data_IF_116277574277
#
_entry.id   IF_116277574277
#
_cell.length_a   1.000
_cell.length_b   1.000
_cell.length_c   1.000
_cell.angle_alpha   90.00
_cell.angle_beta   90.00
_cell.angle_gamma   90.00
#
_symmetry.space_group_name_H-M   'P 1'
#
loop_
_entity.id
_entity.type
_entity.pdbx_description
1 polymer ?
#
# COMPACT_ATOMS: atom_id res chain seq x y z
N UNK A 1 -0.43 -13.96 -3.53
CA UNK A 1 -0.84 -12.35 -3.28
C UNK A 1 -0.93 -11.90 -4.26
N UNK A 2 -2.19 -11.05 -4.81
CA UNK A 2 -3.05 -10.25 -5.77
C UNK A 2 -2.19 -8.59 -5.96
N UNK A 3 -1.69 -8.75 -7.60
CA UNK A 3 -1.46 -7.33 -7.82
C UNK A 3 -2.18 -6.29 -7.81
N UNK A 4 -2.14 -4.85 -7.32
CA UNK A 4 -3.38 -3.99 -8.02
C UNK A 4 -1.96 -2.63 -8.39
N UNK A 5 -2.68 -1.80 -9.12
CA UNK A 5 -1.69 -0.78 -10.16
C UNK A 5 -2.38 0.33 -9.42
N UNK A 6 -1.56 1.20 -8.67
CA UNK A 6 -2.17 2.63 -7.92
C UNK A 6 -1.75 3.71 -8.76
N UNK A 7 -2.41 4.35 -9.39
CA UNK A 7 -2.79 4.98 -10.45
C UNK A 7 -4.19 5.44 -11.01
N UNK A 8 -4.71 6.34 -11.74
CA UNK A 8 -5.50 6.73 -12.40
C UNK A 8 -5.70 7.38 -13.80
N UNK A 9 -4.17 7.15 -14.34
CA UNK A 9 -3.64 7.54 -16.03
C UNK A 9 -4.54 6.24 -16.25
N UNK A 10 -5.20 6.22 -17.86
CA UNK A 10 -5.80 5.60 -18.49
C UNK A 10 -4.93 4.84 -19.15
N UNK A 11 -3.63 5.34 -19.70
CA UNK A 11 -2.55 4.89 -20.56
C UNK A 11 -2.07 3.65 -19.51
N UNK A 12 -1.42 3.87 -18.37
CA UNK A 12 -0.83 3.34 -17.36
C UNK A 12 -1.54 2.10 -17.33
N UNK A 13 -3.25 2.27 -16.65
CA UNK A 13 -3.94 1.40 -16.76
C UNK A 13 -4.29 0.12 -17.76
N UNK A 14 -4.14 0.65 -18.89
CA UNK A 14 -4.41 -0.33 -19.91
C UNK A 14 -3.32 -0.88 -20.15
N UNK A 15 -1.93 -0.22 -20.31
CA UNK A 15 -0.81 -1.03 -20.22
C UNK A 15 -0.77 -1.89 -18.97
N UNK A 16 -0.65 -1.71 -18.08
CA UNK A 16 -0.74 -2.80 -16.83
C UNK A 16 -1.89 -3.92 -16.47
N UNK A 17 -2.80 -3.65 -17.46
CA UNK A 17 -4.08 -4.50 -17.27
C UNK A 17 -3.78 -5.47 -18.46
N UNK A 18 -3.27 -4.83 -19.43
CA UNK A 18 -2.63 -5.79 -20.58
C UNK A 18 -1.87 -6.41 -20.11
N UNK A 19 -0.75 -7.08 -19.54
CA UNK A 19 0.15 -7.44 -18.62
C UNK A 19 -0.68 -9.12 -18.29
N UNK A 20 -2.03 -9.04 -18.36
CA UNK A 20 -2.42 -10.06 -17.70
C UNK A 20 -2.33 -10.65 -15.81
N UNK A 21 -0.96 -9.16 -15.42
CA UNK A 21 -1.00 -9.97 -14.23
C UNK A 21 -1.43 -8.84 -13.06
N UNK A 22 -2.24 -7.94 -13.30
CA UNK A 22 -2.98 -6.93 -12.91
C UNK A 22 -4.09 -7.45 -12.28
N UNK A 23 -4.87 -7.57 -11.21
CA UNK A 23 -5.75 -7.87 -10.53
C UNK A 23 -6.56 -6.80 -10.00
N UNK A 24 -6.36 -5.41 -10.09
CA UNK A 24 -7.41 -4.53 -9.61
C UNK A 24 -6.69 -3.04 -9.31
N UNK A 25 -7.23 -2.17 -9.20
CA UNK A 25 -6.67 -0.67 -9.22
C UNK A 25 -7.03 0.20 -7.80
N UNK A 26 -5.78 0.90 -7.49
CA UNK A 26 -6.14 1.91 -6.29
C UNK A 26 -6.14 3.40 -7.41
N UNK A 27 -7.12 3.89 -6.72
CA UNK A 27 -7.12 5.66 -6.86
C UNK A 27 -7.22 6.34 -5.31
N UNK A 28 -6.63 7.62 -5.77
CA UNK A 28 -7.11 8.25 -4.38
C UNK A 28 -7.53 10.07 -5.35
N UNK A 29 -7.64 10.71 -4.52
CA UNK A 29 -8.01 12.40 -5.36
C UNK A 29 -6.88 12.96 -5.88
N UNK A 30 -5.85 12.90 -5.27
CA UNK A 30 -4.81 13.49 -5.91
C UNK A 30 -4.50 12.74 -7.24
N UNK A 31 -4.27 11.45 -7.69
CA UNK A 31 -3.78 10.35 -8.90
C UNK A 31 -4.85 11.07 -9.94
N UNK A 32 -6.50 11.22 -9.04
CA UNK A 32 -7.42 11.39 -10.46
C UNK A 32 -7.55 12.51 -10.54
N UNK A 33 -7.14 13.82 -10.19
CA UNK A 33 -7.00 15.13 -10.01
C UNK A 33 -6.09 15.51 -11.72
N UNK A 34 -4.91 14.62 -11.11
CA UNK A 34 -3.64 14.44 -12.29
C UNK A 34 -4.17 13.89 -13.49
N UNK A 35 -4.22 12.84 -13.30
CA UNK A 35 -4.41 12.41 -14.18
C UNK A 35 -5.75 13.14 -15.43
N UNK A 36 -6.66 13.70 -14.55
CA UNK A 36 -7.89 14.37 -15.60
C UNK A 36 -7.56 16.05 -15.86
N UNK A 37 -6.51 16.52 -15.39
CA UNK A 37 -6.32 17.71 -15.71
C UNK A 37 -5.12 17.68 -16.64
N UNK A 38 -4.81 16.27 -16.97
CA UNK A 38 -3.46 15.85 -18.25
C UNK A 38 -4.53 15.01 -19.57
N UNK A 39 -5.79 14.71 -19.38
CA UNK A 39 -6.25 14.63 -20.19
C UNK A 39 -7.53 15.43 -21.28
N UNK A 40 -7.35 16.78 -20.62
CA UNK A 40 -8.04 17.79 -21.27
C UNK A 40 -9.22 18.28 -21.87
N UNK A 41 -9.74 17.26 -22.12
CA UNK A 41 -11.36 17.46 -22.03
C UNK A 41 -11.96 16.21 -21.56
N UNK A 42 -12.12 15.26 -20.75
CA UNK A 42 -12.97 14.43 -20.06
C UNK A 42 -12.97 14.72 -18.46
N UNK A 43 -14.80 14.18 -18.32
CA UNK A 43 -15.11 14.92 -17.23
C UNK A 43 -14.59 13.95 -16.07
N UNK A 44 -14.47 14.07 -14.60
CA UNK A 44 -14.27 12.99 -13.68
C UNK A 44 -15.04 11.98 -13.62
N UNK A 45 -16.26 12.01 -14.77
CA UNK A 45 -17.23 11.05 -14.21
C UNK A 45 -16.80 10.09 -15.12
N UNK A 46 -17.02 10.27 -16.82
CA UNK A 46 -16.45 9.73 -17.82
C UNK A 46 -15.06 9.07 -17.28
N UNK A 47 -14.09 9.67 -16.68
CA UNK A 47 -13.12 9.14 -16.34
C UNK A 47 -12.99 7.97 -15.42
N UNK A 48 -13.46 8.25 -14.40
CA UNK A 48 -14.13 6.99 -13.17
C UNK A 48 -14.74 6.00 -13.92
N UNK A 49 -15.76 6.03 -14.79
CA UNK A 49 -16.21 4.91 -16.02
C UNK A 49 -15.47 4.09 -16.73
N UNK A 50 -14.05 4.61 -16.91
CA UNK A 50 -13.55 4.30 -17.89
C UNK A 50 -12.35 3.85 -17.28
N UNK A 51 -11.81 3.58 -16.14
CA UNK A 51 -10.99 3.44 -15.24
C UNK A 51 -11.71 1.91 -14.64
N UNK A 52 -12.68 2.26 -14.56
CA UNK A 52 -13.91 0.49 -14.19
C UNK A 52 -13.91 -0.20 -15.20
N UNK A 53 -14.49 0.19 -16.40
CA UNK A 53 -14.41 -0.50 -17.28
C UNK A 53 -12.80 -1.32 -18.13
N UNK A 54 -11.91 -0.21 -17.87
CA UNK A 54 -10.74 -1.39 -18.32
C UNK A 54 -9.94 -1.73 -17.27
N UNK A 55 -10.64 -1.77 -15.72
CA UNK A 55 -10.06 -2.79 -14.74
C UNK A 55 -11.17 -4.15 -15.19
N UNK A 56 -12.47 -3.89 -15.57
CA UNK A 56 -13.13 -5.12 -16.09
C UNK A 56 -13.82 -6.00 -14.64
N UNK A 57 -14.72 -6.69 -14.83
CA UNK A 57 -15.55 -7.17 -14.26
C UNK A 57 -14.70 -8.56 -13.05
N UNK A 58 -15.03 -8.28 -11.79
CA UNK A 58 -14.18 -8.76 -10.43
C UNK A 58 -12.68 -8.48 -10.15
N UNK A 59 -12.51 -7.63 -10.58
CA UNK A 59 -10.90 -6.77 -10.65
C UNK A 59 -11.51 -4.98 -9.52
N UNK A 60 -11.14 -5.32 -8.61
CA UNK A 60 -11.56 -3.85 -7.48
C UNK A 60 -11.32 -2.54 -8.51
N UNK A 61 -11.58 -1.89 -8.33
CA UNK A 61 -11.37 -0.31 -8.19
C UNK A 61 -11.52 0.42 -7.12
N UNK A 62 -10.69 0.99 -6.26
CA UNK A 62 -10.88 2.00 -4.89
C UNK A 62 -11.42 3.35 -5.65
N UNK A 63 -12.30 3.66 -4.95
CA UNK A 63 -12.51 5.12 -4.77
C UNK A 63 -12.94 6.06 -3.76
N UNK A 64 -12.29 6.99 -3.70
CA UNK A 64 -11.87 7.96 -2.09
C UNK A 64 -13.67 8.67 -2.08
N UNK A 65 -13.74 8.54 -0.58
CA UNK A 65 -14.63 9.83 -0.32
C UNK A 65 -13.87 11.06 0.02
N UNK A 66 -14.93 12.11 0.34
CA UNK A 66 -14.02 13.54 0.75
C UNK A 66 -14.20 13.72 2.21
N UNK A 67 -15.60 13.40 2.87
CA UNK A 67 -16.40 13.70 4.05
C UNK A 67 -15.08 13.15 5.03
N UNK A 68 -15.37 14.30 6.20
CA UNK A 68 -14.93 14.23 7.42
C UNK A 68 -15.19 13.44 8.27
N UNK A 69 -17.41 14.01 8.28
CA UNK A 69 -18.15 12.74 9.19
C UNK A 69 -18.54 12.02 8.85
N UNK A 70 -19.16 11.27 9.75
CA UNK A 70 -19.22 9.86 9.27
C UNK A 70 -20.39 9.51 8.24
N UNK A 71 -21.80 10.56 8.67
CA UNK A 71 -22.64 10.61 7.83
C UNK A 71 -22.48 10.95 6.38
N UNK A 72 -21.74 11.87 6.36
CA UNK A 72 -21.08 12.78 4.95
C UNK A 72 -20.25 11.56 4.18
N UNK A 73 -19.34 11.01 4.63
CA UNK A 73 -18.73 9.69 4.32
C UNK A 73 -19.43 8.52 3.72
N UNK A 74 -20.31 8.42 4.12
CA UNK A 74 -21.63 7.34 4.53
C UNK A 74 -22.51 7.85 2.64
N UNK A 75 -22.76 9.33 3.12
CA UNK A 75 -23.81 9.19 2.18
C UNK A 75 -22.96 9.38 0.34
N UNK A 76 -21.62 9.81 0.77
CA UNK A 76 -20.88 10.23 -0.75
C UNK A 76 -20.26 8.66 -1.26
N UNK A 77 -19.89 7.78 0.03
CA UNK A 77 -19.90 6.12 -0.56
C UNK A 77 -20.98 5.64 -1.15
N UNK A 78 -22.61 5.85 -0.92
CA UNK A 78 -24.06 5.52 -1.27
C UNK A 78 -23.99 6.00 -3.13
N UNK A 79 -23.40 7.30 -2.80
CA UNK A 79 -23.44 7.86 -4.48
C UNK A 79 -21.98 7.16 -4.97
N UNK A 80 -21.41 7.35 -4.68
CA UNK A 80 -19.95 6.84 -5.65
C UNK A 80 -20.55 5.44 -5.77
N UNK A 81 -20.75 4.16 -4.85
CA UNK A 81 -21.24 2.89 -5.20
C UNK A 81 -22.18 3.16 -6.18
N UNK A 82 -23.71 3.86 -6.27
CA UNK A 82 -24.24 4.01 -6.85
C UNK A 82 -24.27 4.47 -8.70
N UNK A 83 -23.54 4.99 -8.56
CA UNK A 83 -23.03 5.79 -9.74
C UNK A 83 -22.30 4.56 -10.53
N UNK A 84 -21.12 4.02 -10.10
CA UNK A 84 -19.62 3.80 -10.84
C UNK A 84 -20.06 2.14 -10.47
N UNK A 85 -20.53 1.40 -9.24
CA UNK A 85 -20.63 -0.04 -9.56
C UNK A 85 -21.07 -1.08 -10.36
N UNK A 86 -22.42 -0.38 -11.04
CA UNK A 86 -22.90 -0.68 -12.38
C UNK A 86 -22.21 -0.70 -13.48
N UNK A 87 -21.26 0.06 -13.58
CA UNK A 87 -20.61 -0.10 -15.21
C UNK A 87 -19.88 -1.67 -14.90
N UNK A 88 -19.14 -2.07 -14.14
CA UNK A 88 -18.17 -3.74 -14.06
C UNK A 88 -18.30 -4.34 -13.33
N UNK A 89 -19.43 -3.74 -11.62
CA UNK A 89 -19.48 -4.58 -10.30
C UNK A 89 -18.07 -4.21 -9.40
N UNK A 90 -17.28 -3.82 -10.03
CA UNK A 90 -16.11 -3.62 -9.42
C UNK A 90 -15.80 -2.97 -7.89
N UNK A 91 -16.76 -1.37 -7.85
CA UNK A 91 -16.62 -0.30 -7.42
C UNK A 91 -15.98 -0.82 -5.66
N UNK A 92 -15.29 -0.55 -5.43
CA UNK A 92 -14.77 -0.21 -3.59
C UNK A 92 -14.35 0.83 -3.27
N UNK A 93 -15.33 1.76 -1.81
CA UNK A 93 -15.32 2.48 -1.65
C UNK A 93 -13.94 2.51 -0.53
N UNK A 94 -13.56 3.79 -0.57
CA UNK A 94 -12.06 3.77 0.10
C UNK A 94 -12.39 4.96 1.46
N UNK A 95 -12.05 4.74 2.66
CA UNK A 95 -12.51 5.50 3.78
C UNK A 95 -11.30 5.39 4.40
N UNK A 96 -11.39 7.10 5.00
CA UNK A 96 -10.05 7.12 6.03
C UNK A 96 -10.43 6.75 7.43
N UNK A 97 -9.16 5.83 7.58
CA UNK A 97 -9.19 4.97 8.98
C UNK A 97 -9.89 6.11 10.16
N UNK A 98 -9.14 6.74 10.13
CA UNK A 98 -9.49 7.92 11.17
C UNK A 98 -9.71 9.50 10.28
N UNK A 99 -10.36 10.29 10.23
CA UNK A 99 -10.22 11.56 9.81
C UNK A 99 -9.47 13.44 10.59
N UNK A 100 -9.20 12.86 12.00
CA UNK A 100 -8.90 13.68 13.13
C UNK A 100 -7.26 14.50 12.04
N UNK A 101 -7.37 16.21 12.19
CA UNK A 101 -6.55 17.08 11.98
C UNK A 101 -5.57 18.05 12.73
N UNK A 102 -5.61 16.87 14.20
CA UNK A 102 -5.65 17.80 15.33
C UNK A 102 -6.40 17.58 16.50
N UNK A 103 -7.87 17.84 16.18
CA UNK A 103 -8.72 17.54 17.46
C UNK A 103 -9.88 17.26 16.81
N UNK A 104 -10.05 16.28 17.24
CA UNK A 104 -11.64 15.65 17.23
C UNK A 104 -11.67 14.71 15.84
N UNK A 105 -12.76 13.70 15.54
CA UNK A 105 -13.03 13.17 14.15
C UNK A 105 -11.91 11.77 14.22
N UNK A 106 -11.00 11.10 15.46
CA UNK A 106 -10.95 10.25 16.06
C UNK A 106 -11.34 8.63 15.03
N UNK A 107 -12.64 8.76 15.60
CA UNK A 107 -13.63 8.10 15.23
C UNK A 107 -14.49 8.02 14.20
N UNK A 108 -14.46 8.90 13.28
CA UNK A 108 -15.91 9.34 12.14
C UNK A 108 -15.48 8.19 11.20
N UNK A 109 -14.12 7.73 10.59
CA UNK A 109 -13.84 6.77 9.21
C UNK A 109 -14.28 5.18 10.24
N UNK A 110 -14.22 4.80 11.22
CA UNK A 110 -14.65 3.65 11.77
C UNK A 110 -16.17 3.88 12.30
N UNK A 111 -17.13 4.84 12.65
CA UNK A 111 -18.38 4.90 12.72
C UNK A 111 -18.72 4.69 11.07
N UNK A 112 -18.13 5.20 9.75
CA UNK A 112 -18.21 4.93 8.50
C UNK A 112 -18.13 3.46 8.18
N UNK A 113 -17.37 2.83 8.39
CA UNK A 113 -16.77 1.45 7.96
C UNK A 113 -17.87 0.39 8.44
N UNK A 114 -18.36 0.76 9.68
CA UNK A 114 -19.58 0.30 10.38
C UNK A 114 -20.75 0.38 9.26
N UNK A 115 -21.08 1.25 9.43
CA UNK A 115 -22.52 1.67 8.53
C UNK A 115 -22.19 1.30 7.12
N UNK A 116 -21.47 1.13 6.95
CA UNK A 116 -21.38 0.88 4.96
C UNK A 116 -21.33 -0.42 4.78
N UNK A 117 -20.23 -1.36 6.03
CA UNK A 117 -20.81 -2.85 5.96
C UNK A 117 -21.83 -3.41 6.51
N UNK A 118 -22.98 -2.71 7.25
CA UNK A 118 -24.09 -3.27 7.14
C UNK A 118 -25.42 -2.46 6.09
N UNK A 119 -24.42 -2.15 4.93
CA UNK A 119 -25.16 -1.35 3.70
C UNK A 119 -24.56 -2.82 2.84
N UNK A 120 -23.77 -3.43 3.03
CA UNK A 120 -23.13 -4.66 2.13
C UNK A 120 -22.44 -3.62 0.66
N UNK A 121 -22.28 -2.77 1.13
CA UNK A 121 -20.86 -1.69 0.30
C UNK A 121 -19.54 -2.05 0.33
N UNK A 122 -18.53 -2.74 0.23
CA UNK A 122 -17.17 -3.08 0.34
C UNK A 122 -16.18 -1.58 -0.04
N UNK A 123 -15.74 -2.00 1.29
CA UNK A 123 -15.05 -0.49 2.05
C UNK A 123 -13.26 -1.07 1.91
N UNK A 124 -12.45 -0.13 1.90
CA UNK A 124 -11.48 -0.35 1.80
C UNK A 124 -10.68 1.03 2.45
N UNK A 125 -10.12 0.81 4.14
CA UNK A 125 -10.01 0.91 4.97
C UNK A 125 -8.40 1.98 4.25
N UNK A 126 -8.04 3.33 4.23
CA UNK A 126 -6.64 4.19 3.76
C UNK A 126 -6.14 4.60 4.86
N UNK A 127 -5.31 5.80 5.40
CA UNK A 127 -4.64 5.99 5.68
C UNK A 127 -4.40 5.45 7.23
N UNK A 128 -3.89 4.04 6.68
CA UNK A 128 -3.69 2.73 8.17
C UNK A 128 -2.20 3.14 8.27
N UNK A 129 -1.86 4.04 9.73
CA UNK A 129 -0.37 4.12 9.44
C UNK A 129 -0.09 3.45 10.93
N UNK A 130 -0.45 2.30 11.66
CA UNK A 130 -0.65 1.56 12.37
C UNK A 130 -1.02 0.14 12.51
N UNK A 131 -0.59 -0.75 13.41
CA UNK A 131 -1.21 -2.16 13.42
C UNK A 131 -3.04 -2.34 14.12
N UNK A 132 -2.93 -1.37 15.38
CA UNK A 132 -4.27 -0.93 15.91
C UNK A 132 -5.53 -0.57 14.90
N UNK A 133 -4.93 0.56 14.18
CA UNK A 133 -5.87 1.10 13.41
C UNK A 133 -6.49 0.07 12.26
N UNK A 134 -5.46 -0.79 11.62
CA UNK A 134 -6.04 -1.71 11.32
C UNK A 134 -6.55 -2.95 11.64
N UNK A 135 -6.99 -3.34 12.92
CA UNK A 135 -7.44 -4.34 13.79
C UNK A 135 -8.95 -3.56 13.55
N UNK A 136 -8.95 -1.73 14.07
CA UNK A 136 -10.26 -1.18 14.38
C UNK A 136 -11.23 -1.19 13.09
N UNK A 137 -10.33 -1.18 12.11
CA UNK A 137 -11.19 -1.48 10.47
C UNK A 137 -11.71 -2.45 10.42
N UNK A 138 -10.85 -4.00 10.45
CA UNK A 138 -11.37 -4.97 10.45
C UNK A 138 -12.61 -5.23 11.20
N UNK A 139 -12.71 -4.86 11.71
CA UNK A 139 -13.54 -4.61 13.50
C UNK A 139 -15.27 -4.00 13.20
N UNK A 140 -14.84 -3.39 12.63
CA UNK A 140 -15.79 -2.36 11.77
C UNK A 140 -16.29 -3.03 10.64
N UNK A 141 -15.99 -4.23 10.14
CA UNK A 141 -15.72 -4.89 9.01
C UNK A 141 -15.78 -4.26 7.65
N UNK A 142 -14.54 -3.16 7.30
CA UNK A 142 -13.59 -3.19 6.78
C UNK A 142 -13.67 -4.78 5.21
N UNK A 143 -13.87 -4.29 4.04
CA UNK A 143 -13.26 -5.34 3.09
C UNK A 143 -12.01 -5.43 2.99
N UNK A 144 -11.19 -4.35 3.03
CA UNK A 144 -9.88 -4.39 3.10
C UNK A 144 -9.17 -3.32 4.22
N UNK A 145 -7.90 -3.26 4.66
CA UNK A 145 -7.26 -2.21 5.13
C UNK A 145 -5.98 -2.09 4.58
N UNK A 146 -5.11 -0.58 4.02
CA UNK A 146 -4.46 -0.01 3.47
C UNK A 146 -3.66 0.67 4.03
N UNK A 147 -2.43 -0.37 5.02
CA UNK A 147 -1.50 0.48 5.58
C UNK A 147 -0.41 1.01 4.57
N UNK A 148 -0.37 1.97 5.13
CA UNK A 148 0.97 3.37 3.82
C UNK A 148 2.25 2.94 4.33
N UNK A 149 2.87 1.79 3.91
CA UNK A 149 4.50 1.64 3.80
C UNK A 149 5.19 2.32 3.63
N UNK A 150 5.47 2.83 2.25
CA UNK A 150 6.13 3.91 2.28
C UNK A 150 5.90 5.03 2.78
N UNK A 151 4.89 5.48 3.33
CA UNK A 151 4.96 6.68 4.47
C UNK A 151 5.77 6.36 5.63
N UNK A 152 5.58 5.26 6.12
CA UNK A 152 6.32 4.88 7.49
C UNK A 152 8.06 4.93 7.21
N UNK A 153 8.19 4.21 6.25
CA UNK A 153 9.52 4.72 5.53
C UNK A 153 10.16 5.84 5.46
N UNK A 154 8.95 6.72 5.16
CA UNK A 154 9.75 8.20 5.00
C UNK A 154 9.42 8.66 6.38
N UNK A 155 8.70 8.74 7.25
CA UNK A 155 8.70 9.01 8.66
C UNK A 155 10.01 8.43 9.29
N UNK A 156 10.14 7.47 9.51
CA UNK A 156 11.01 6.88 10.38
C UNK A 156 12.35 7.00 9.73
N UNK A 157 12.86 7.26 8.34
CA UNK A 157 13.87 7.97 7.64
C UNK A 157 14.03 9.73 8.33
N UNK A 158 12.96 10.83 7.89
CA UNK A 158 13.17 11.89 8.55
C UNK A 158 13.07 11.99 10.00
N UNK A 159 13.24 11.47 10.99
CA UNK A 159 12.94 11.59 11.96
C UNK A 159 14.63 11.40 12.66
N UNK A 160 15.33 10.29 11.48
CA UNK A 160 16.68 9.92 11.99
C UNK A 160 17.48 10.49 11.28
N UNK A 161 17.24 11.94 10.23
CA UNK A 161 17.57 13.17 9.78
C UNK A 161 18.50 11.74 8.47
N UNK A 162 18.17 10.73 8.12
CA UNK A 162 18.54 9.63 6.92
C UNK A 162 17.88 10.53 5.26
N UNK A 163 18.52 10.98 4.51
CA UNK A 163 18.30 11.65 3.30
C UNK A 163 17.43 10.45 2.20
N UNK A 164 16.99 11.03 1.86
CA UNK A 164 16.32 9.52 0.90
C UNK A 164 15.42 10.36 -0.53
N UNK A 165 15.39 9.91 -1.83
CA UNK A 165 14.11 10.36 -2.49
C UNK A 165 12.92 8.79 -2.75
N UNK A 166 12.08 9.64 -3.12
CA UNK A 166 10.72 8.83 -3.34
C UNK A 166 10.92 7.16 -3.54
N UNK A 167 11.87 6.57 -4.18
CA UNK A 167 11.69 5.45 -4.96
C UNK A 167 13.13 4.47 -4.32
N UNK A 168 13.48 5.48 -3.57
CA UNK A 168 14.57 4.79 -2.41
C UNK A 168 14.45 3.46 -1.38
N UNK A 169 14.77 2.54 -1.60
CA UNK A 169 14.57 1.05 -1.06
C UNK A 169 15.38 2.01 0.99
N UNK A 170 15.21 1.23 1.69
CA UNK A 170 14.82 1.65 3.19
C UNK A 170 15.25 0.14 3.84
N UNK A 171 16.32 0.08 4.35
CA UNK A 171 16.82 -1.35 4.74
C UNK A 171 16.29 -1.33 6.39
N UNK A 172 15.99 -1.66 6.51
CA UNK A 172 15.61 -1.63 8.26
C UNK A 172 15.96 -2.38 8.83
N UNK A 173 16.61 -3.27 8.15
CA UNK A 173 17.36 -4.42 8.83
C UNK A 173 18.59 -3.93 9.14
N UNK A 174 19.47 -3.36 8.38
CA UNK A 174 20.52 -2.49 8.84
C UNK A 174 20.20 -1.71 10.13
N UNK A 175 19.26 -0.88 9.92
CA UNK A 175 18.99 0.41 10.55
C UNK A 175 18.60 -0.76 12.32
N UNK A 176 18.17 -1.87 12.59
CA UNK A 176 17.69 -3.11 12.92
C UNK A 176 19.02 -3.14 13.98
N UNK A 177 20.26 -3.75 13.10
CA UNK A 177 21.26 -4.16 13.49
C UNK A 177 22.07 -3.43 14.20
N UNK A 178 22.59 -2.04 13.43
CA UNK A 178 23.44 -0.99 14.10
C UNK A 178 22.77 -0.40 15.41
N UNK A 179 21.31 -0.71 15.58
CA UNK A 179 20.60 -0.13 16.89
C UNK A 179 20.80 -1.33 17.63
N UNK A 180 20.53 -2.49 17.81
CA UNK A 180 21.22 -3.66 18.78
C UNK A 180 22.17 -3.71 18.93
N UNK A 181 23.44 -3.26 18.38
CA UNK A 181 24.78 -2.97 18.18
C UNK A 181 25.05 -2.30 19.69
N UNK A 182 24.62 -1.07 18.87
CA UNK A 182 24.36 0.26 20.04
C UNK A 182 24.16 -0.09 21.63
N UNK A 183 22.96 -1.07 21.71
CA UNK A 183 22.10 -1.45 22.77
C UNK A 183 23.41 -2.09 23.76
N UNK A 184 23.70 -3.42 23.31
CA UNK A 184 24.63 -4.20 23.43
C UNK A 184 26.14 -3.25 24.16
N UNK A 185 26.45 -2.01 23.55
CA UNK A 185 27.85 -1.48 23.66
C UNK A 185 27.01 -0.68 25.16
N UNK A 186 26.23 -0.31 25.28
CA UNK A 186 25.38 0.50 26.46
C UNK A 186 25.98 -0.65 28.11
N UNK A 187 25.05 -1.75 27.47
CA UNK A 187 24.85 -2.34 28.19
C UNK A 187 25.93 -3.20 28.88
N UNK A 188 26.70 -3.44 27.96
CA UNK A 188 28.48 -3.40 28.24
C UNK A 188 29.19 -2.69 29.11
N UNK A 189 28.59 -1.45 29.53
CA UNK A 189 29.00 -0.27 30.40
C UNK A 189 28.78 -0.47 31.96
N UNK A 190 27.64 -1.17 31.98
CA UNK A 190 27.12 -1.42 33.12
C UNK A 190 26.08 -0.53 33.51
N UNK A 191 25.48 -0.74 34.58
CA UNK A 191 24.18 -0.03 35.21
C UNK A 191 22.96 -1.08 35.35
N UNK A 192 22.25 -0.74 36.41
CA UNK A 192 20.90 -1.70 37.11
C UNK A 192 19.83 -1.73 35.60
N UNK A 193 19.06 -2.81 35.49
CA UNK A 193 18.08 -2.78 34.56
C UNK A 193 16.82 -1.58 34.39
N UNK A 194 16.74 -0.97 35.90
CA UNK A 194 15.94 0.35 36.09
C UNK A 194 16.08 1.25 35.19
N UNK A 195 17.97 1.35 35.36
CA UNK A 195 18.82 2.86 35.04
C UNK A 195 18.37 2.42 33.60
N UNK A 196 19.10 1.77 32.77
CA UNK A 196 19.26 1.40 31.14
C UNK A 196 17.90 1.88 30.88
N UNK A 197 16.61 1.05 31.12
CA UNK A 197 15.44 1.27 30.78
C UNK A 197 14.81 2.58 30.68
N UNK A 198 15.20 3.82 31.86
CA UNK A 198 14.94 5.13 31.85
C UNK A 198 15.57 5.75 31.06
N UNK A 199 16.79 5.56 30.91
CA UNK A 199 18.13 5.84 29.84
C UNK A 199 17.30 6.30 28.21
N UNK A 200 17.50 7.93 28.03
CA UNK A 200 16.99 8.14 26.85
C UNK A 200 17.29 7.68 25.52
N UNK A 201 18.49 7.60 25.46
CA UNK A 201 19.75 7.06 24.23
C UNK A 201 19.39 4.89 23.79
N UNK A 202 19.09 4.73 25.23
CA UNK A 202 18.23 3.55 24.89
C UNK A 202 16.72 3.28 24.85
N UNK A 203 16.49 4.30 25.07
CA UNK A 203 14.57 4.02 24.25
C UNK A 203 14.54 4.89 23.17
N UNK A 204 15.57 5.71 22.73
CA UNK A 204 15.93 6.17 21.25
C UNK A 204 15.91 5.01 20.25
N UNK A 205 17.22 4.24 20.70
CA UNK A 205 17.65 3.08 20.13
C UNK A 205 17.08 1.27 20.03
N UNK A 206 15.99 1.50 20.86
CA UNK A 206 14.96 0.38 21.27
C UNK A 206 14.13 0.72 20.32
N UNK A 207 13.51 2.45 19.94
CA UNK A 207 12.44 2.51 19.15
C UNK A 207 12.93 3.36 17.79
N UNK A 208 14.17 3.15 16.68
CA UNK A 208 14.49 4.01 15.85
C UNK A 208 13.47 4.76 15.28
N UNK A 209 13.78 6.21 15.17
CA UNK A 209 12.38 6.66 14.30
C UNK A 209 11.08 6.95 15.15
N UNK A 210 10.69 6.56 16.18
CA UNK A 210 9.56 6.61 17.29
C UNK A 210 8.39 6.58 17.01
N UNK A 211 8.16 5.05 16.71
CA UNK A 211 7.18 4.58 15.71
C UNK A 211 6.62 3.82 16.27
N UNK A 212 6.37 3.50 17.11
CA UNK A 212 6.26 2.93 18.86
C UNK A 212 6.18 1.25 18.19
N UNK A 213 7.32 1.05 18.28
CA UNK A 213 8.16 -0.55 18.00
C UNK A 213 8.03 -0.40 16.62
N UNK A 214 7.32 0.01 15.90
CA UNK A 214 7.24 -0.58 13.73
C UNK A 214 8.08 0.19 13.36
N UNK A 215 9.51 -0.56 13.12
CA UNK A 215 10.46 0.22 12.26
C UNK A 215 10.70 0.06 11.42
N UNK A 216 9.58 -0.05 10.13
CA UNK A 216 9.39 0.19 8.76
C UNK A 216 7.99 0.17 8.71
N UNK A 217 7.94 0.48 7.30
CA UNK A 217 6.14 -0.06 6.43
C UNK A 217 6.30 -1.20 6.44
N UNK A 218 7.26 -2.07 5.99
CA UNK A 218 7.30 -3.55 5.70
C UNK A 218 6.92 -4.40 7.30
N UNK A 219 7.40 -3.87 8.56
CA UNK A 219 6.91 -4.71 9.84
C UNK A 219 5.56 -3.48 10.36
N UNK A 220 5.22 -2.98 9.47
CA UNK A 220 3.67 -2.27 9.88
C UNK A 220 2.90 -3.81 8.97
N UNK A 221 3.04 -3.83 7.69
CA UNK A 221 2.39 -4.61 7.23
C UNK A 221 2.10 -6.34 7.61
N UNK A 222 3.48 -6.45 8.15
CA UNK A 222 4.14 -8.01 8.61
C UNK A 222 2.74 -7.60 9.70
N UNK A 223 3.15 -7.15 10.90
CA UNK A 223 2.35 -6.82 12.17
C UNK A 223 0.75 -6.66 11.79
N UNK A 224 0.57 -5.99 10.98
CA UNK A 224 -1.24 -6.48 10.27
C UNK A 224 -1.70 -7.32 10.00
N UNK A 225 -0.92 -7.96 9.14
CA UNK A 225 -1.03 -9.52 8.89
C UNK A 225 -1.57 -10.65 9.80
N UNK A 226 -0.41 -10.16 10.78
CA UNK A 226 -0.10 -11.34 11.92
C UNK A 226 -1.60 -11.20 12.82
N UNK A 227 -2.07 -10.05 13.18
CA UNK A 227 -2.71 -9.88 14.03
C UNK A 227 -4.11 -10.19 13.40
N UNK A 228 -4.11 -9.88 11.90
CA UNK A 228 -5.52 -9.81 11.68
C UNK A 228 -5.68 -11.73 10.89
N UNK A 229 -4.37 -12.42 11.00
CA UNK A 229 -4.46 -14.17 10.29
C UNK A 229 -4.94 -14.54 12.10
N UNK A 230 -4.26 -14.29 12.83
CA UNK A 230 -4.33 -14.26 14.68
C UNK A 230 -6.17 -14.74 14.70
N UNK A 231 -6.93 -13.89 14.55
CA UNK A 231 -8.06 -13.45 14.98
C UNK A 231 -8.78 -13.88 13.88
N UNK A 232 -9.04 -14.57 12.77
CA UNK A 232 -9.09 -15.05 11.24
C UNK A 232 -10.00 -14.07 10.99
N UNK A 233 -10.05 -12.37 10.63
CA UNK A 233 -10.72 -11.37 10.17
C UNK A 233 -10.54 -11.88 8.47
N UNK A 234 -11.55 -11.96 8.02
CA UNK A 234 -11.95 -11.87 6.78
C UNK A 234 -11.41 -10.49 6.09
N UNK A 235 -11.23 -9.49 6.35
CA UNK A 235 -10.27 -8.40 5.86
C UNK A 235 -9.45 -9.04 5.66
N UNK A 236 -9.03 -8.22 3.85
CA UNK A 236 -7.84 -8.35 3.32
C UNK A 236 -6.41 -7.05 3.88
N UNK A 237 -5.60 -7.13 3.69
CA UNK A 237 -3.92 -6.42 3.86
C UNK A 237 -4.15 -6.25 2.12
N UNK A 238 -4.26 -5.23 1.59
CA UNK A 238 -3.35 -4.23 1.10
C UNK A 238 -2.25 -3.47 1.66
N UNK A 239 -1.14 -3.80 1.01
CA UNK A 239 0.50 -3.63 1.19
C UNK A 239 0.08 -2.02 0.35
N UNK A 240 0.01 -0.45 0.68
CA UNK A 240 0.03 0.31 0.13
C UNK A 240 0.97 1.44 -0.04
N UNK A 241 1.23 1.85 -0.74
CA UNK A 241 2.43 3.39 -0.77
C UNK A 241 3.83 2.71 -0.67
N UNK A 242 3.46 1.24 -1.74
CA UNK A 242 5.15 1.12 -1.99
C UNK A 242 5.85 1.73 -3.33
N UNK A 243 7.07 1.59 -2.93
CA UNK A 243 7.91 2.89 -3.25
C UNK A 243 9.18 2.23 -4.65
N UNK A 244 9.38 0.67 -3.85
CA UNK A 244 10.66 -0.10 -4.63
C UNK A 244 10.35 -1.74 -4.51
N UNK A 245 10.37 -2.55 -5.63
CA UNK A 245 10.77 -3.37 -5.85
C UNK A 245 10.32 -4.33 -4.89
N UNK A 246 12.21 -4.18 -4.01
CA UNK A 246 12.11 -5.24 -3.03
C UNK A 246 11.10 -4.75 -1.61
N UNK A 247 10.73 -4.07 -1.35
CA UNK A 247 9.28 -3.90 -0.61
C UNK A 247 8.11 -4.22 -0.91
N UNK A 248 7.62 -4.84 -2.06
CA UNK A 248 6.96 -5.97 -3.15
C UNK A 248 7.56 -7.40 -2.76
N UNK A 249 8.47 -7.68 -2.92
CA UNK A 249 8.65 -9.01 -2.07
C UNK A 249 8.52 -8.76 -0.80
N UNK A 250 9.16 -8.06 0.09
CA UNK A 250 8.72 -7.74 1.29
C UNK A 250 7.49 -8.23 2.18
N UNK A 251 6.66 -7.35 1.12
CA UNK A 251 5.31 -7.61 2.20
C UNK A 251 4.72 -8.38 1.08
N UNK A 252 4.80 -9.41 0.26
CA UNK A 252 4.81 -10.83 -0.18
C UNK A 252 5.22 -12.03 0.84
N UNK A 253 6.48 -12.20 1.13
CA UNK A 253 7.56 -12.76 2.33
C UNK A 253 5.95 -12.53 3.77
N UNK A 254 5.67 -11.52 3.76
CA UNK A 254 5.43 -10.92 5.36
C UNK A 254 3.51 -11.17 4.98
N UNK A 255 3.22 -12.00 4.10
CA UNK A 255 1.51 -12.79 3.76
C UNK A 255 1.05 -11.31 3.87
N UNK A 256 1.26 -10.40 3.21
CA UNK A 256 0.03 -9.30 2.71
C UNK A 256 -0.29 -10.07 1.35
N UNK A 257 -2.53 -10.06 1.59
CA UNK A 257 -3.22 -10.62 0.73
C UNK A 257 -3.01 -9.74 -1.07
N UNK A 258 -2.71 -8.47 -0.63
CA UNK A 258 -2.69 -7.57 -2.00
C UNK A 258 -1.35 -6.47 -1.92
N UNK A 259 -0.67 -6.21 -2.74
CA UNK A 259 -0.26 -5.28 -3.10
C UNK A 259 -0.10 -4.42 -4.53
N UNK A 260 -0.68 -2.91 -3.39
CA UNK A 260 -0.63 -1.55 -4.72
C UNK A 260 0.20 -1.11 -4.82
N UNK A 261 0.93 -0.98 -6.37
CA UNK A 261 2.07 -0.33 -6.50
C UNK A 261 2.17 0.53 -7.75
N UNK A 262 2.80 1.58 -7.95
CA UNK A 262 2.95 3.07 -8.55
C UNK A 262 3.42 1.80 -9.99
N UNK A 263 2.49 2.01 -11.01
CA UNK A 263 3.28 2.09 -12.46
C UNK A 263 4.66 1.65 -12.93
N UNK A 264 5.32 2.88 -12.45
CA UNK A 264 6.94 2.17 -12.69
C UNK A 264 7.38 1.65 -11.21
N UNK A 265 7.38 1.25 -10.48
CA UNK A 265 7.47 0.14 -9.44
C UNK A 265 7.21 -1.42 -10.00
N UNK A 266 6.38 -1.20 -10.98
CA UNK A 266 5.70 -2.53 -11.33
C UNK A 266 6.25 -2.93 -12.50
N UNK A 267 6.68 -1.38 -13.44
CA UNK A 267 7.74 -1.80 -14.59
C UNK A 267 9.10 -2.43 -13.91
N UNK A 268 9.34 -1.74 -12.52
CA UNK A 268 11.07 -2.06 -12.12
C UNK A 268 11.45 -3.65 -11.28
N UNK A 269 9.50 -4.39 -11.16
CA UNK A 269 9.73 -5.34 -10.98
C UNK A 269 10.52 -6.63 -12.08
N UNK A 270 10.21 -6.23 -12.97
CA UNK A 270 10.61 -6.91 -14.34
C UNK A 270 12.01 -7.31 -14.69
N UNK A 271 12.60 -6.24 -13.89
CA UNK A 271 14.15 -5.98 -14.67
C UNK A 271 14.84 -6.55 -13.80
N UNK A 272 16.39 -7.37 -14.17
CA UNK A 272 17.26 -7.55 -13.55
C UNK A 272 18.22 -7.62 -14.96
N UNK A 273 19.93 -7.54 -13.99
CA UNK A 273 20.94 -7.50 -14.90
C UNK A 273 21.02 -8.85 -15.91
N UNK A 274 21.22 -10.04 -15.07
CA UNK A 274 21.04 -10.74 -15.31
C UNK A 274 19.92 -11.74 -16.58
N UNK A 275 18.54 -11.21 -16.28
CA UNK A 275 18.12 -11.27 -17.53
C UNK A 275 18.03 -11.21 -18.51
N UNK A 276 17.87 -9.73 -18.34
CA UNK A 276 18.90 -8.84 -19.55
C UNK A 276 20.05 -9.48 -20.56
N UNK A 277 21.41 -10.30 -19.70
CA UNK A 277 22.39 -10.85 -20.19
C UNK A 277 22.20 -12.20 -21.07
N UNK A 278 21.04 -12.44 -20.28
CA UNK A 278 20.44 -14.17 -20.70
C UNK A 278 19.79 -13.83 -21.72
N UNK A 279 18.77 -13.16 -22.20
CA UNK A 279 18.01 -12.71 -23.41
C UNK A 279 18.58 -12.37 -24.11
N UNK A 280 20.08 -11.95 -24.13
CA UNK A 280 21.13 -11.65 -25.10
C UNK A 280 22.01 -12.39 -25.83
N UNK A 281 22.29 -13.65 -24.58
CA UNK A 281 22.89 -14.61 -25.04
C UNK A 281 22.01 -15.56 -25.72
N UNK A 282 20.80 -15.74 -25.35
CA UNK A 282 20.23 -16.95 -26.15
C UNK A 282 19.55 -16.77 -27.12
N UNK A 283 19.28 -15.47 -27.22
CA UNK A 283 19.02 -14.97 -28.78
C UNK A 283 19.67 -14.81 -29.65
N UNK A 284 20.88 -15.08 -29.31
CA UNK A 284 22.16 -14.94 -30.26
C UNK A 284 22.88 -16.76 -30.51
N UNK A 285 22.80 -17.43 -29.68
CA UNK A 285 22.60 -18.97 -30.03
C UNK A 285 21.80 -19.50 -30.39
N UNK A 286 20.17 -19.01 -30.38
CA UNK A 286 19.43 -19.41 -31.36
C UNK A 286 19.61 -19.01 -32.61
N UNK A 287 19.69 -17.83 -32.98
CA UNK A 287 20.31 -17.51 -34.13
C UNK A 287 21.09 -18.25 -34.88
N UNK A 288 22.36 -18.45 -34.20
CA UNK A 288 23.24 -19.05 -34.74
C UNK A 288 23.03 -20.93 -35.22
N UNK A 289 21.90 -21.52 -34.39
CA UNK A 289 21.08 -22.81 -33.97
C UNK A 289 20.32 -23.02 -35.31
N UNK A 290 19.72 -21.62 -35.85
CA UNK A 290 19.01 -21.61 -37.04
C UNK A 290 17.44 -21.65 -36.54
N UNK A 291 17.31 -21.15 -35.10
CA UNK A 291 16.29 -21.73 -34.50
C UNK A 291 15.04 -20.42 -35.01
N UNK A 292 14.78 -19.13 -36.19
CA UNK A 292 14.03 -18.76 -36.92
C UNK A 292 13.37 -19.68 -37.75
N UNK A 293 14.06 -20.56 -38.58
CA UNK A 293 13.37 -21.29 -39.64
C UNK A 293 12.68 -22.51 -39.33
N UNK A 294 12.10 -22.39 -37.44
CA UNK A 294 10.90 -22.99 -37.22
C UNK A 294 10.09 -22.16 -37.09
N UNK A 295 9.88 -21.01 -37.58
CA UNK A 295 8.56 -19.86 -37.48
C UNK A 295 8.70 -19.67 -38.80
N UNK A 296 8.61 -20.42 -39.67
CA UNK A 296 8.62 -19.62 -41.26
C UNK A 296 9.20 -18.44 -41.43
#
# INVERSE_FOLDING_TARGET
MQLFVDTAKLSEIREAMGWGVVDGITTNPSLLRAAVEGEGSRSLEEHVREICRLAGKGRPVSLEVMGLKAEEMVEEARILHRKFNPVARNVVIKIPVCTSTGEGGEEEGIKALRELARLRIPTNATLVMTPEQALLAAKAGARYVSPFAGRIDDLVRSRLGIPFGKYDYFDFSLLRRLAERRLEEIAGRGGGLGELYQDAEVRALADPGGNQGILSGVELVRSTVKILRYYRFRTKVIASSLRHPRQVREVAEAGADIATVPFQVLKAMLRHPKTEEGVRLFTQDAEKAGYRELFG
#
